data_IF_412373461362
#
_entry.id   IF_412373461362
#
_cell.length_a   1.000
_cell.length_b   1.000
_cell.length_c   1.000
_cell.angle_alpha   90.00
_cell.angle_beta   90.00
_cell.angle_gamma   90.00
#
_symmetry.space_group_name_H-M   'P 1'
#
loop_
_entity.id
_entity.type
_entity.pdbx_description
1 polymer ?
#
# COMPACT_ATOMS: atom_id res chain seq x y z
N UNK A 1 -23.42 16.71 -11.51
CA UNK A 1 -23.65 16.44 -10.31
C UNK A 1 -24.98 15.00 -9.92
N UNK A 2 -24.55 13.93 -10.77
CA UNK A 2 -25.19 12.51 -10.48
C UNK A 2 -24.03 11.65 -10.18
N UNK A 3 -22.86 11.81 -10.75
CA UNK A 3 -22.06 11.07 -10.33
C UNK A 3 -21.42 10.49 -9.16
N UNK A 4 -21.72 11.70 -7.60
CA UNK A 4 -21.29 11.94 -6.53
C UNK A 4 -22.02 10.93 -5.75
N UNK A 5 -23.50 10.83 -6.25
CA UNK A 5 -24.73 9.65 -5.85
C UNK A 5 -24.16 8.68 -5.57
N UNK A 6 -23.42 7.74 -6.84
CA UNK A 6 -23.12 6.54 -6.97
C UNK A 6 -22.61 6.07 -6.13
N UNK A 7 -20.89 7.24 -6.32
CA UNK A 7 -20.37 5.99 -5.10
C UNK A 7 -20.64 6.21 -3.70
N UNK A 8 -21.63 7.53 -3.18
CA UNK A 8 -21.93 7.41 -1.68
C UNK A 8 -22.97 6.07 -1.52
N UNK A 9 -23.51 5.51 -3.15
CA UNK A 9 -24.28 4.40 -2.41
C UNK A 9 -23.81 3.06 -2.55
N UNK A 10 -23.15 2.84 -3.05
CA UNK A 10 -21.71 1.42 -3.34
C UNK A 10 -20.98 1.42 -1.95
N UNK A 11 -21.45 2.41 -1.11
CA UNK A 11 -20.41 2.43 0.40
C UNK A 11 -21.34 1.93 1.60
N UNK A 12 -22.43 2.19 1.26
CA UNK A 12 -24.06 1.94 2.03
C UNK A 12 -24.68 0.91 2.16
N UNK A 13 -24.44 -0.05 1.31
CA UNK A 13 -25.29 -1.19 0.72
C UNK A 13 -23.94 -2.23 0.34
N UNK A 14 -24.50 -3.12 1.67
CA UNK A 14 -24.22 -4.46 1.92
C UNK A 14 -24.56 -4.81 3.39
N UNK A 15 -25.50 -5.33 3.63
CA UNK A 15 -26.03 -6.21 4.63
C UNK A 15 -26.45 -7.57 3.75
N UNK A 16 -25.66 -8.78 3.38
CA UNK A 16 -25.59 -9.78 2.77
C UNK A 16 -24.11 -10.49 3.01
N UNK A 17 -24.45 -11.16 4.27
CA UNK A 17 -23.61 -12.62 4.29
C UNK A 17 -22.05 -12.34 4.53
N UNK A 18 -21.43 -12.06 6.17
CA UNK A 18 -20.86 -12.57 6.57
C UNK A 18 -18.89 -11.50 6.53
N UNK A 19 -19.23 -10.40 5.51
CA UNK A 19 -18.05 -9.61 5.89
C UNK A 19 -18.79 -8.61 5.82
N UNK A 20 -18.46 -7.53 6.95
CA UNK A 20 -18.68 -6.08 7.72
C UNK A 20 -17.76 -5.39 6.38
N UNK A 21 -18.63 -5.00 5.35
CA UNK A 21 -18.21 -3.94 4.61
C UNK A 21 -18.23 -2.34 5.77
N UNK A 22 -16.88 -1.86 5.49
CA UNK A 22 -16.34 -0.59 6.41
C UNK A 22 -17.61 0.38 6.10
N UNK A 23 -18.31 0.79 7.19
CA UNK A 23 -19.15 2.07 7.06
C UNK A 23 -18.44 3.51 7.21
N UNK A 24 -17.88 3.57 6.04
CA UNK A 24 -17.45 4.77 5.97
C UNK A 24 -18.19 6.19 6.86
N UNK A 25 -17.47 6.39 7.58
CA UNK A 25 -18.39 7.64 8.41
C UNK A 25 -18.69 8.55 7.37
N UNK A 26 -19.65 9.06 7.89
CA UNK A 26 -20.44 10.30 6.72
C UNK A 26 -18.85 11.50 6.88
N UNK A 27 -18.28 11.51 7.95
CA UNK A 27 -17.59 12.62 7.67
C UNK A 27 -16.32 12.12 7.01
N UNK A 28 -16.24 10.89 6.62
CA UNK A 28 -15.12 10.80 5.46
C UNK A 28 -15.64 10.73 4.64
N UNK A 29 -16.59 10.55 4.02
CA UNK A 29 -17.28 11.08 2.53
C UNK A 29 -16.74 12.31 2.54
N UNK A 30 -16.96 13.11 3.24
CA UNK A 30 -16.54 14.75 2.71
C UNK A 30 -14.81 14.76 2.61
N UNK A 31 -13.89 14.15 3.17
CA UNK A 31 -12.86 14.41 2.99
C UNK A 31 -12.21 13.23 2.11
N UNK A 32 -12.82 12.23 1.63
CA UNK A 32 -12.69 11.33 0.68
C UNK A 32 -13.43 11.79 -0.85
N UNK A 33 -13.06 12.99 -1.49
CA UNK A 33 -13.36 13.16 -2.80
C UNK A 33 -12.34 12.58 -3.90
N UNK A 34 -12.75 11.45 -5.15
CA UNK A 34 -11.95 11.21 -5.91
C UNK A 34 -10.08 12.14 -6.12
N UNK A 35 -10.58 13.60 -5.99
CA UNK A 35 -9.59 14.68 -6.29
C UNK A 35 -8.64 14.86 -5.27
N UNK A 36 -9.15 14.85 -3.77
CA UNK A 36 -8.33 15.08 -2.46
C UNK A 36 -7.46 13.62 -2.79
N UNK A 37 -7.90 12.54 -2.82
CA UNK A 37 -7.40 11.26 -2.89
C UNK A 37 -5.76 10.83 -4.08
N UNK A 38 -6.46 11.96 -5.01
CA UNK A 38 -5.52 11.68 -5.80
C UNK A 38 -4.26 12.87 -5.92
N UNK A 39 -4.43 13.92 -5.23
CA UNK A 39 -3.51 15.20 -4.85
C UNK A 39 -2.42 15.12 -3.49
N UNK A 40 -3.09 14.34 -2.72
CA UNK A 40 -2.56 13.98 -1.47
C UNK A 40 -2.23 12.00 -0.94
N UNK A 41 -1.20 11.78 -0.18
CA UNK A 41 -1.17 10.74 -0.01
C UNK A 41 -1.95 10.55 1.38
N UNK A 42 -2.48 9.19 1.83
CA UNK A 42 -3.43 9.01 2.74
C UNK A 42 -3.33 9.49 3.83
N UNK A 43 -2.23 9.13 4.06
CA UNK A 43 -1.63 9.81 5.36
C UNK A 43 -1.73 11.17 5.79
N UNK A 44 -0.89 11.92 4.96
CA UNK A 44 -0.99 13.59 4.65
C UNK A 44 -2.57 14.28 4.60
N UNK A 45 -3.30 13.09 3.84
CA UNK A 45 -5.09 13.37 4.18
C UNK A 45 -5.56 13.84 5.36
N UNK A 46 -5.45 12.32 5.54
CA UNK A 46 -5.77 12.25 7.52
C UNK A 46 -5.67 13.10 8.53
N UNK A 47 -4.20 13.28 8.67
CA UNK A 47 -3.51 14.14 9.35
C UNK A 47 -4.37 15.62 9.22
N UNK A 48 -4.45 16.09 7.83
CA UNK A 48 -4.49 17.12 7.49
C UNK A 48 -5.90 17.52 7.67
N UNK A 49 -7.30 16.72 7.47
CA UNK A 49 -8.18 16.71 8.40
C UNK A 49 -8.56 16.48 10.30
N UNK A 50 -7.77 15.67 10.60
CA UNK A 50 -7.78 15.38 11.80
C UNK A 50 -7.40 16.34 12.61
N UNK A 51 -6.14 17.51 12.32
CA UNK A 51 -6.02 18.62 12.94
C UNK A 51 -6.95 19.51 12.60
N UNK A 52 -7.56 19.65 11.79
CA UNK A 52 -8.57 20.36 11.26
C UNK A 52 -9.89 20.31 12.20
N UNK A 53 -10.35 19.58 12.57
CA UNK A 53 -11.42 18.92 13.98
C UNK A 53 -10.60 18.85 15.26
N UNK A 54 -9.83 19.04 15.28
CA UNK A 54 -8.86 19.18 16.47
C UNK A 54 -8.77 17.70 17.15
N UNK A 55 -8.09 17.12 16.61
CA UNK A 55 -7.48 15.62 17.07
C UNK A 55 -8.51 14.77 17.72
N UNK A 56 -10.08 15.43 17.66
CA UNK A 56 -11.51 14.96 18.66
C UNK A 56 -11.52 13.34 18.03
N UNK A 57 -11.20 12.71 17.02
CA UNK A 57 -11.08 11.39 16.29
C UNK A 57 -10.15 10.33 16.42
N UNK A 58 -9.11 10.83 17.13
CA UNK A 58 -7.60 10.39 16.67
C UNK A 58 -7.49 8.66 17.45
N UNK A 59 -7.75 7.91 16.44
CA UNK A 59 -7.57 6.28 16.90
C UNK A 59 -6.97 5.49 15.61
N UNK A 60 -6.58 4.88 16.04
CA UNK A 60 -5.76 3.65 14.73
C UNK A 60 -6.98 3.14 14.00
N UNK A 61 -8.07 2.63 14.70
CA UNK A 61 -8.98 1.99 14.01
C UNK A 61 -9.84 2.83 12.92
N UNK A 62 -9.97 4.17 13.32
CA UNK A 62 -10.33 5.56 12.69
C UNK A 62 -9.56 5.88 11.09
N UNK A 63 -7.70 5.84 11.69
CA UNK A 63 -7.24 5.62 10.38
C UNK A 63 -7.00 4.72 9.75
N UNK A 64 -7.18 3.54 9.99
CA UNK A 64 -7.52 1.99 9.29
C UNK A 64 -8.90 2.11 8.53
N UNK A 65 -9.77 2.76 9.04
CA UNK A 65 -11.31 2.99 7.93
C UNK A 65 -11.18 3.99 7.08
N UNK A 66 -10.62 4.73 7.37
CA UNK A 66 -10.31 6.36 6.50
C UNK A 66 -9.34 5.60 5.10
N UNK A 67 -7.88 4.59 5.88
CA UNK A 67 -7.28 4.25 4.70
C UNK A 67 -8.25 3.10 3.69
N UNK A 68 -8.71 2.20 4.29
CA UNK A 68 -9.41 1.25 3.23
C UNK A 68 -10.57 1.98 2.64
N UNK A 69 -11.33 2.92 2.78
CA UNK A 69 -12.47 3.58 2.28
C UNK A 69 -11.52 4.71 0.72
N UNK A 70 -10.53 5.24 1.65
CA UNK A 70 -9.50 5.69 0.75
C UNK A 70 -9.02 5.04 -0.52
N UNK A 71 -8.62 3.57 -0.17
CA UNK A 71 -8.21 2.84 -1.05
C UNK A 71 -9.17 2.58 -2.10
N UNK A 72 -10.90 2.24 -1.84
CA UNK A 72 -12.00 2.00 -2.66
C UNK A 72 -11.85 3.68 -3.73
N UNK A 73 -12.15 4.63 -2.78
CA UNK A 73 -12.44 5.87 -3.68
C UNK A 73 -11.29 6.37 -4.76
N UNK A 74 -10.15 6.05 -4.56
CA UNK A 74 -8.69 6.06 -5.85
C UNK A 74 -8.72 5.35 -6.81
N UNK A 75 -9.05 4.10 -6.66
CA UNK A 75 -8.97 2.64 -7.25
C UNK A 75 -10.05 3.10 -8.27
N UNK A 76 -11.76 3.17 -8.00
CA UNK A 76 -11.98 3.76 -9.06
C UNK A 76 -12.18 4.94 -9.97
N UNK A 77 -10.98 5.85 -9.16
CA UNK A 77 -11.15 6.84 -10.08
C UNK A 77 -10.11 6.43 -11.34
N UNK A 78 -8.52 5.68 -10.66
CA UNK A 78 -7.79 5.39 -11.09
C UNK A 78 -7.72 4.48 -12.60
N UNK A 79 -8.79 3.88 -12.34
CA UNK A 79 -9.63 2.53 -13.11
C UNK A 79 -10.92 3.32 -14.23
N UNK A 80 -10.92 4.22 -14.03
CA UNK A 80 -11.77 4.83 -14.66
C UNK A 80 -10.43 6.08 -16.45
N UNK A 81 -9.58 6.43 -15.29
CA UNK A 81 -8.63 7.53 -16.25
C UNK A 81 -7.78 6.40 -17.05
N UNK A 82 -6.93 5.14 -16.34
CA UNK A 82 -6.10 4.43 -16.50
C UNK A 82 -6.85 3.05 -16.61
N UNK A 83 -7.51 2.59 -17.24
CA UNK A 83 -7.79 0.65 -17.64
C UNK A 83 -6.88 -0.10 -16.97
N UNK A 84 -5.66 -0.32 -17.49
CA UNK A 84 -4.83 -0.75 -17.67
C UNK A 84 -4.31 -0.88 -16.01
N UNK A 85 -4.24 0.01 -14.88
CA UNK A 85 -3.47 -0.06 -13.81
C UNK A 85 -4.66 -1.44 -12.79
N UNK A 86 -5.19 -1.65 -13.33
CA UNK A 86 -6.44 -3.24 -12.83
C UNK A 86 -5.92 -4.61 -13.37
N UNK A 87 -4.72 -4.52 -14.47
CA UNK A 87 -4.01 -5.63 -14.74
C UNK A 87 -3.03 -6.65 -14.03
N UNK A 88 -2.53 -5.31 -13.11
CA UNK A 88 -1.21 -5.66 -12.07
C UNK A 88 -1.57 -4.85 -10.58
N UNK A 89 -2.57 -4.37 -10.02
CA UNK A 89 -2.65 -4.08 -9.10
C UNK A 89 -2.73 -5.25 -7.94
N UNK A 90 -3.61 -6.35 -7.99
CA UNK A 90 -3.45 -7.57 -7.16
C UNK A 90 -2.05 -7.84 -6.98
N UNK A 91 -1.69 -8.24 -7.79
CA UNK A 91 -0.15 -9.19 -7.43
C UNK A 91 0.76 -8.10 -7.19
N UNK A 92 0.79 -6.66 -7.81
CA UNK A 92 1.85 -5.80 -6.83
C UNK A 92 1.56 -5.67 -5.54
N UNK A 93 0.14 -5.77 -4.83
CA UNK A 93 -0.88 -5.33 -3.87
C UNK A 93 0.34 -6.99 -3.04
N UNK A 94 -0.38 -8.14 -3.46
CA UNK A 94 0.42 -8.52 -2.55
C UNK A 94 1.97 -8.92 -2.62
N UNK A 95 2.81 -8.37 -3.49
CA UNK A 95 4.11 -8.19 -3.61
C UNK A 95 4.73 -7.56 -2.51
N UNK A 96 4.19 -5.82 -1.97
CA UNK A 96 4.17 -5.02 -1.07
C UNK A 96 3.48 -5.92 0.03
N UNK A 97 2.41 -6.80 0.22
CA UNK A 97 1.69 -6.60 1.77
C UNK A 97 2.97 -8.07 2.36
N UNK A 98 3.71 -9.11 1.36
CA UNK A 98 4.70 -10.16 1.66
C UNK A 98 5.84 -9.50 1.97
N UNK A 99 6.37 -8.32 0.95
CA UNK A 99 7.66 -7.95 1.52
C UNK A 99 7.29 -7.29 2.63
N UNK A 100 6.11 -6.84 3.53
CA UNK A 100 5.33 -5.66 4.85
C UNK A 100 5.82 -7.19 5.56
N UNK A 101 5.08 -8.41 5.25
CA UNK A 101 5.27 -9.65 6.18
C UNK A 101 6.45 -10.14 6.51
N UNK A 102 7.65 -9.70 5.67
CA UNK A 102 8.63 -10.39 5.93
C UNK A 102 9.52 -9.02 6.79
N UNK A 103 9.21 -8.24 6.45
CA UNK A 103 9.96 -6.61 7.39
C UNK A 103 9.50 -6.98 9.21
N UNK A 104 7.78 -7.27 9.36
CA UNK A 104 7.08 -7.58 10.94
C UNK A 104 8.12 -8.89 10.98
N UNK A 105 8.18 -10.25 10.89
CA UNK A 105 8.54 -11.58 10.84
C UNK A 105 9.94 -11.56 11.43
N UNK A 106 10.43 -10.53 10.37
CA UNK A 106 11.88 -10.12 11.01
C UNK A 106 12.33 -9.50 12.15
N UNK A 107 10.92 -8.64 12.69
CA UNK A 107 11.28 -7.45 13.73
C UNK A 107 10.39 -8.38 15.03
N UNK A 108 10.11 -9.56 14.98
CA UNK A 108 9.31 -10.03 16.27
C UNK A 108 8.13 -9.19 16.42
N UNK A 109 7.51 -8.40 15.66
CA UNK A 109 6.71 -7.34 16.55
C UNK A 109 5.17 -7.42 15.91
N UNK A 110 4.20 -7.71 16.77
CA UNK A 110 2.94 -7.21 16.45
C UNK A 110 2.23 -6.07 16.19
N UNK A 111 3.13 -4.82 16.17
CA UNK A 111 2.05 -4.01 15.76
C UNK A 111 1.56 -3.64 14.55
N UNK A 112 2.04 -4.30 13.75
CA UNK A 112 2.16 -3.98 12.81
C UNK A 112 1.20 -4.27 11.34
N UNK A 113 -0.18 -4.72 12.54
CA UNK A 113 -1.78 -4.85 12.15
C UNK A 113 -2.40 -4.00 11.17
N UNK A 114 -2.43 -2.72 11.80
CA UNK A 114 -2.31 -1.11 11.16
C UNK A 114 -1.94 -1.29 10.25
N UNK A 115 -0.31 -1.23 10.16
CA UNK A 115 0.03 -0.68 8.97
C UNK A 115 0.19 -2.01 7.83
N UNK A 116 -0.46 -3.02 8.12
CA UNK A 116 -1.14 -4.01 6.70
C UNK A 116 -2.29 -3.69 6.02
N UNK A 117 -3.14 -3.08 7.39
CA UNK A 117 -4.70 -2.33 6.80
C UNK A 117 -5.08 -1.31 6.14
N UNK A 118 -3.46 -0.46 6.41
CA UNK A 118 -3.50 0.69 5.44
C UNK A 118 -2.99 0.64 4.05
N UNK A 119 -1.86 -0.58 3.79
CA UNK A 119 -1.36 -1.04 2.89
C UNK A 119 -1.71 -0.75 1.48
N UNK A 120 -3.02 -1.19 0.97
CA UNK A 120 -3.95 -0.59 0.07
C UNK A 120 -3.91 0.02 -0.14
N UNK A 121 -4.17 1.38 0.02
CA UNK A 121 -4.38 2.41 0.26
C UNK A 121 -2.95 3.54 -0.85
N UNK A 122 -1.67 3.42 0.19
CA UNK A 122 -0.79 3.25 -0.09
C UNK A 122 -0.63 2.67 -1.55
N UNK A 123 -0.45 1.61 -2.15
CA UNK A 123 0.07 0.61 -3.25
C UNK A 123 -1.03 1.49 -4.07
N UNK A 124 -2.29 1.94 -3.88
CA UNK A 124 -3.20 2.24 -4.72
C UNK A 124 -2.71 3.80 -5.29
N UNK A 125 -2.39 4.39 -4.25
CA UNK A 125 -1.92 6.44 -4.51
C UNK A 125 -0.52 5.90 -5.11
N UNK A 126 0.53 5.07 -4.69
CA UNK A 126 1.93 5.09 -5.80
C UNK A 126 1.53 4.17 -7.12
N UNK A 127 0.21 3.68 -7.58
CA UNK A 127 -0.49 3.26 -8.76
C UNK A 127 -0.98 4.75 -9.25
N UNK A 128 -1.47 5.57 -8.91
CA UNK A 128 -2.15 6.75 -9.45
C UNK A 128 -1.17 7.54 -9.81
N UNK A 129 -0.17 7.64 -8.65
CA UNK A 129 0.93 8.40 -8.99
C UNK A 129 1.83 8.43 -9.98
N UNK A 130 2.05 7.22 -10.04
CA UNK A 130 3.05 6.54 -11.15
C UNK A 130 2.25 6.92 -12.45
N UNK A 131 1.16 6.47 -12.70
CA UNK A 131 0.19 7.32 -14.37
C UNK A 131 -0.01 8.53 -14.64
N UNK A 132 0.01 9.59 -13.21
CA UNK A 132 0.16 11.13 -13.20
C UNK A 132 1.27 11.69 -13.99
N UNK A 133 2.41 10.54 -13.26
CA UNK A 133 3.75 11.16 -13.34
C UNK A 133 4.36 10.70 -14.25
N UNK A 134 3.88 9.24 -15.19
CA UNK A 134 4.08 8.52 -16.43
C UNK A 134 5.15 7.88 -15.63
N UNK A 135 5.19 6.95 -14.68
CA UNK A 135 6.46 6.32 -13.65
C UNK A 135 7.87 7.43 -13.65
N UNK A 136 7.40 8.54 -14.39
CA UNK A 136 8.89 8.87 -13.13
C UNK A 136 8.92 9.50 -12.02
N UNK A 137 10.31 8.81 -11.67
CA UNK A 137 10.49 8.57 -9.86
C UNK A 137 11.42 9.21 -9.70
N UNK A 138 12.14 9.82 -10.51
CA UNK A 138 13.70 10.78 -10.65
C UNK A 138 15.14 10.04 -9.81
N UNK A 139 14.69 8.80 -10.21
CA UNK A 139 15.63 7.72 -9.08
C UNK A 139 16.91 7.27 -10.88
N UNK A 140 18.08 7.76 -10.60
CA UNK A 140 19.00 6.91 -11.83
C UNK A 140 19.43 5.62 -10.62
N UNK A 141 18.08 4.69 -11.63
CA UNK A 141 18.54 3.33 -11.18
C UNK A 141 17.60 2.00 -11.37
N UNK A 142 17.79 1.00 -12.64
CA UNK A 142 17.01 0.07 -12.46
C UNK A 142 17.75 -1.23 -11.41
N UNK A 143 16.49 -1.31 -10.28
CA UNK A 143 16.81 -2.21 -9.10
C UNK A 143 16.55 -3.85 -10.06
N UNK A 144 17.11 -4.68 -9.44
CA UNK A 144 17.13 -6.25 -9.84
C UNK A 144 16.39 -6.68 -8.80
N UNK A 145 15.93 -7.82 -8.83
CA UNK A 145 15.07 -8.87 -7.70
C UNK A 145 16.53 -9.28 -6.59
N UNK A 146 17.81 -9.07 -7.44
CA UNK A 146 18.64 -9.70 -6.92
C UNK A 146 19.30 -8.64 -5.75
N UNK A 147 19.10 -7.20 -6.41
CA UNK A 147 19.33 -5.78 -5.04
C UNK A 147 18.04 -5.99 -4.27
N UNK A 148 16.78 -6.70 -4.17
CA UNK A 148 16.03 -6.23 -3.50
C UNK A 148 16.34 -7.57 -2.48
N UNK A 149 16.73 -8.89 -2.85
CA UNK A 149 16.81 -9.59 -1.96
C UNK A 149 18.11 -9.47 -0.86
N UNK A 150 19.11 -8.71 -1.31
CA UNK A 150 20.76 -8.46 -0.60
C UNK A 150 20.15 -7.14 0.19
N UNK A 151 18.87 -6.30 -0.06
CA UNK A 151 18.84 -5.42 0.85
C UNK A 151 17.90 -6.16 1.84
N UNK A 152 16.75 -7.02 1.52
CA UNK A 152 16.32 -7.39 2.26
C UNK A 152 16.99 -8.08 3.46
N UNK A 153 17.82 -9.20 3.11
CA UNK A 153 18.95 -9.93 4.04
C UNK A 153 19.67 -8.78 4.81
N UNK A 154 20.38 -7.88 4.08
CA UNK A 154 20.99 -6.43 5.12
C UNK A 154 20.09 -6.35 6.39
N UNK A 155 18.45 -6.02 5.64
CA UNK A 155 17.71 -5.30 7.06
C UNK A 155 17.74 -6.65 7.76
N UNK A 156 17.14 -7.97 7.81
CA UNK A 156 17.25 -9.13 8.17
C UNK A 156 18.46 -9.04 9.25
N UNK A 157 19.66 -8.87 8.49
CA UNK A 157 20.72 -9.25 9.61
C UNK A 157 21.01 -8.12 10.43
N UNK A 158 20.28 -6.89 10.27
CA UNK A 158 20.52 -6.15 11.48
C UNK A 158 19.34 -5.86 12.31
N UNK A 159 18.60 -7.05 12.36
CA UNK A 159 17.59 -7.42 13.08
C UNK A 159 18.37 -8.24 14.33
N UNK A 160 18.94 -9.85 13.44
CA UNK A 160 19.10 -10.85 14.04
C UNK A 160 19.74 -10.66 15.64
N UNK A 161 20.33 -9.57 16.10
CA UNK A 161 20.42 -9.30 17.45
C UNK A 161 18.96 -9.84 18.17
N UNK A 162 17.84 -9.21 17.85
CA UNK A 162 16.65 -9.50 18.24
C UNK A 162 15.72 -10.64 18.54
N UNK A 163 16.08 -11.10 17.30
CA UNK A 163 15.61 -12.69 17.08
C UNK A 163 16.19 -13.93 16.95
N UNK A 164 16.04 -14.39 18.05
CA UNK A 164 16.77 -16.11 18.60
C UNK A 164 15.93 -16.57 17.76
N UNK A 165 16.15 -17.51 16.90
CA UNK A 165 15.62 -19.08 16.47
C UNK A 165 14.72 -18.91 15.02
N UNK A 166 15.33 -17.73 14.63
CA UNK A 166 14.35 -17.32 12.85
C UNK A 166 15.60 -17.62 11.87
N UNK A 167 15.18 -18.80 11.26
CA UNK A 167 16.08 -19.66 10.21
C UNK A 167 16.04 -18.82 8.94
N UNK A 168 17.40 -17.93 9.01
CA UNK A 168 16.97 -16.62 8.00
C UNK A 168 16.71 -17.32 6.43
N UNK A 169 17.18 -18.25 6.06
CA UNK A 169 16.80 -19.40 4.72
C UNK A 169 15.25 -19.59 4.38
N UNK A 170 14.86 -19.87 5.64
CA UNK A 170 13.43 -20.23 5.66
C UNK A 170 12.28 -18.77 5.73
N UNK A 171 12.86 -18.20 6.05
CA UNK A 171 11.92 -16.21 6.20
C UNK A 171 12.00 -16.46 4.48
N UNK A 172 13.07 -15.96 4.20
CA UNK A 172 13.44 -15.72 2.46
C UNK A 172 12.76 -16.39 1.51
N UNK A 173 12.72 -17.69 1.74
CA UNK A 173 11.77 -18.96 1.17
C UNK A 173 10.34 -18.81 1.20
N UNK A 174 10.17 -18.83 2.55
CA UNK A 174 8.42 -18.47 2.64
C UNK A 174 7.98 -17.36 2.77
N UNK A 175 8.50 -16.09 2.32
CA UNK A 175 7.98 -14.83 2.36
C UNK A 175 8.64 -13.94 1.85
N UNK A 176 9.92 -13.52 1.21
CA UNK A 176 10.61 -12.92 0.30
C UNK A 176 10.32 -13.13 -0.71
N UNK A 177 10.62 -14.82 -1.39
CA UNK A 177 10.66 -15.14 -2.51
C UNK A 177 9.18 -14.34 -3.53
N UNK A 178 7.95 -15.85 -2.59
CA UNK A 178 6.54 -15.64 -3.23
C UNK A 178 6.53 -13.83 -3.25
N UNK A 179 7.18 -13.13 -2.48
CA UNK A 179 6.25 -11.27 -2.34
C UNK A 179 7.06 -10.69 -4.26
N UNK A 180 8.48 -11.99 -4.24
CA UNK A 180 9.37 -11.65 -5.48
C UNK A 180 8.39 -11.88 -6.90
N UNK A 181 7.39 -13.04 -6.61
CA UNK A 181 6.72 -13.83 -7.66
C UNK A 181 5.42 -12.95 -7.90
N UNK A 182 5.07 -12.52 -6.84
CA UNK A 182 4.19 -11.45 -7.23
C UNK A 182 4.10 -10.30 -7.78
N UNK A 183 5.29 -9.68 -7.58
CA UNK A 183 6.17 -8.66 -8.20
C UNK A 183 6.34 -9.05 -9.81
N UNK A 184 7.40 -10.55 -9.73
CA UNK A 184 7.03 -10.34 -11.39
C UNK A 184 6.17 -10.92 -12.20
N UNK A 185 4.80 -11.14 -11.44
CA UNK A 185 3.17 -11.49 -12.23
C UNK A 185 2.68 -9.95 -12.51
N UNK A 186 3.39 -8.89 -11.66
CA UNK A 186 2.74 -7.61 -11.48
C UNK A 186 3.81 -7.09 -12.82
N UNK A 187 4.94 -7.41 -13.11
CA UNK A 187 5.49 -6.88 -14.00
C UNK A 187 5.46 -7.27 -15.64
N UNK A 188 4.80 -8.48 -15.71
CA UNK A 188 4.71 -9.13 -17.05
C UNK A 188 3.56 -8.09 -17.77
N UNK A 189 2.73 -7.55 -16.51
CA UNK A 189 1.88 -6.67 -17.53
C UNK A 189 1.63 -5.21 -17.18
N UNK A 190 3.40 -4.42 -17.29
CA UNK A 190 3.96 -3.68 -16.86
C UNK A 190 4.49 -2.89 -18.10
N UNK A 191 4.42 -1.50 -18.03
CA UNK A 191 5.50 -0.96 -19.31
C UNK A 191 7.24 -1.37 -18.31
N UNK A 192 7.88 -0.94 -19.45
CA UNK A 192 9.84 -0.80 -18.23
C UNK A 192 9.84 0.34 -17.75
N UNK A 193 8.87 1.06 -17.55
CA UNK A 193 9.13 2.60 -16.54
C UNK A 193 8.25 2.25 -15.76
N UNK A 194 7.37 2.08 -15.29
CA UNK A 194 6.22 1.03 -14.51
C UNK A 194 6.80 0.24 -13.78
N UNK A 195 8.00 -1.05 -13.95
CA UNK A 195 8.74 -2.09 -13.69
C UNK A 195 9.65 -1.09 -12.72
N UNK A 196 10.67 -0.12 -13.53
CA UNK A 196 11.57 0.91 -12.97
C UNK A 196 11.06 1.41 -11.37
N UNK A 197 9.93 1.96 -11.85
CA UNK A 197 9.11 2.61 -10.24
C UNK A 197 8.68 1.67 -9.48
N UNK A 198 8.00 0.64 -9.38
CA UNK A 198 7.71 0.24 -8.40
C UNK A 198 8.70 -0.97 -7.86
N UNK A 199 9.85 -1.30 -8.48
CA UNK A 199 11.01 -1.78 -7.59
C UNK A 199 11.26 -0.90 -7.13
N UNK A 200 11.91 0.59 -7.26
CA UNK A 200 12.57 1.54 -6.71
C UNK A 200 11.19 2.08 -5.12
N UNK A 201 10.02 1.84 -4.98
CA UNK A 201 9.15 1.83 -4.47
C UNK A 201 9.21 0.89 -2.99
N UNK A 202 9.16 -0.29 -3.99
CA UNK A 202 9.88 -1.61 -2.81
C UNK A 202 11.06 -1.51 -2.06
N UNK A 203 11.80 -0.88 -2.75
CA UNK A 203 13.51 -0.94 -2.22
C UNK A 203 13.16 0.12 -1.55
N UNK A 204 12.41 1.22 -1.61
CA UNK A 204 12.28 2.20 -0.67
C UNK A 204 11.93 2.04 0.83
N UNK A 205 10.62 1.38 0.80
CA UNK A 205 9.81 0.39 1.42
C UNK A 205 10.61 0.07 2.51
N UNK A 206 11.47 -1.30 1.91
CA UNK A 206 12.49 -1.96 2.69
C UNK A 206 13.51 -0.88 3.15
N UNK A 207 14.30 0.14 2.72
CA UNK A 207 14.98 0.96 3.36
C UNK A 207 15.03 1.50 4.27
N UNK A 208 13.57 2.09 4.78
CA UNK A 208 12.94 2.83 5.50
C UNK A 208 12.88 2.04 6.82
N UNK A 209 13.16 0.73 7.04
CA UNK A 209 13.45 -0.08 8.08
C UNK A 209 14.91 -0.24 8.71
N UNK A 210 15.79 -0.21 7.65
CA UNK A 210 16.85 -0.53 7.90
C UNK A 210 17.96 0.61 8.69
N UNK A 211 17.46 1.81 8.94
CA UNK A 211 17.73 3.10 9.14
C UNK A 211 16.94 3.28 10.66
N UNK A 212 16.33 2.91 11.20
CA UNK A 212 15.46 2.96 12.17
C UNK A 212 15.93 2.10 13.65
#
# INVERSE_FOLDING_TARGET
MKCLLLLATLILASETHGQTTPTVSERFAQWLTPENCATSNPDALYIKHLKADGFSWDSEQARDNFHQAYAVVLAARTDQRYPEAAKFRSPLLDAFKQTFEFIRSANGNTSTAHQMSRLPAEVEWMISRGFESKFDNGVSGEYTFDDIRQLARIYQRSQSRFTVGTDLSELEARILEPALDHLKTAEDSMSKDAVTYFRAKLVSMIAQYIGR
#
